data_IF_920409832110
#
_entry.id   IF_920409832110
#
_cell.length_a   1.000
_cell.length_b   1.000
_cell.length_c   1.000
_cell.angle_alpha   90.00
_cell.angle_beta   90.00
_cell.angle_gamma   90.00
#
_symmetry.space_group_name_H-M   'P 1'
#
loop_
_entity.id
_entity.type
_entity.pdbx_description
1 polymer ?
#
# COMPACT_ATOMS: atom_id res chain seq x y z
N UNK A 1 -36.09 14.54 -2.71
CA UNK A 1 -36.13 15.92 -1.80
C UNK A 1 -35.39 15.27 -0.53
N UNK A 2 -34.09 15.96 0.37
CA UNK A 2 -33.42 16.02 1.35
C UNK A 2 -33.94 17.51 2.56
N UNK A 3 -33.51 16.53 3.51
CA UNK A 3 -33.59 17.65 5.04
C UNK A 3 -32.72 18.14 5.08
N UNK A 4 -33.36 19.88 5.55
CA UNK A 4 -32.34 20.92 5.48
C UNK A 4 -32.31 21.37 6.54
N UNK A 5 -33.58 21.68 7.32
CA UNK A 5 -34.31 22.41 7.83
C UNK A 5 -34.38 22.27 9.72
N UNK A 6 -34.27 20.72 10.07
CA UNK A 6 -34.44 20.32 11.75
C UNK A 6 -32.74 19.55 11.35
N UNK A 7 -31.46 20.23 11.99
CA UNK A 7 -30.85 19.49 12.89
C UNK A 7 -30.94 18.12 13.59
N UNK A 8 -32.07 18.19 14.67
CA UNK A 8 -32.55 17.56 15.47
C UNK A 8 -32.72 16.04 14.72
N UNK A 9 -33.34 16.29 13.39
CA UNK A 9 -34.26 14.97 12.56
C UNK A 9 -33.08 14.06 11.80
N UNK A 10 -33.72 12.69 12.20
CA UNK A 10 -32.35 11.65 11.90
C UNK A 10 -32.12 11.52 10.01
N UNK A 11 -33.49 12.05 9.98
CA UNK A 11 -33.04 12.20 8.32
C UNK A 11 -32.18 13.50 7.81
N UNK A 12 -31.74 14.57 8.59
CA UNK A 12 -30.85 15.89 8.40
C UNK A 12 -30.08 15.83 7.46
N UNK A 13 -29.83 16.02 5.98
CA UNK A 13 -29.06 15.78 4.92
C UNK A 13 -29.17 14.07 4.86
N UNK A 14 -30.15 13.87 5.09
CA UNK A 14 -30.27 12.18 3.89
C UNK A 14 -31.57 12.49 2.88
N UNK A 15 -31.15 11.64 1.85
CA UNK A 15 -32.71 11.56 0.42
C UNK A 15 -33.15 10.73 1.23
N UNK A 16 -34.75 10.88 0.75
CA UNK A 16 -35.71 9.90 0.91
C UNK A 16 -35.93 9.33 -0.13
N UNK A 17 -35.82 10.32 -1.45
CA UNK A 17 -36.05 9.70 -2.90
C UNK A 17 -34.66 9.93 -3.46
N UNK A 18 -34.79 9.09 -4.49
CA UNK A 18 -33.55 9.42 -5.47
C UNK A 18 -33.88 9.39 -6.57
N UNK A 19 -33.84 10.14 -7.85
CA UNK A 19 -33.73 10.02 -8.85
C UNK A 19 -32.93 9.66 -9.96
N UNK A 20 -33.67 8.44 -10.72
CA UNK A 20 -32.82 7.61 -11.43
C UNK A 20 -33.24 7.05 -12.71
N UNK A 21 -32.75 7.55 -13.93
CA UNK A 21 -32.98 7.63 -15.17
C UNK A 21 -34.63 8.08 -15.41
N UNK A 22 -35.05 8.73 -14.77
CA UNK A 22 -36.38 9.71 -14.73
C UNK A 22 -37.67 9.15 -14.00
N UNK A 23 -37.17 7.91 -12.98
CA UNK A 23 -37.77 7.44 -12.41
C UNK A 23 -37.59 7.99 -10.80
N UNK A 24 -38.84 7.84 -9.90
CA UNK A 24 -37.89 8.08 -8.56
C UNK A 24 -38.07 6.48 -7.85
N UNK A 25 -37.29 6.36 -7.08
CA UNK A 25 -36.58 5.27 -6.39
C UNK A 25 -36.60 5.69 -4.62
N UNK A 26 -37.35 5.09 -4.03
CA UNK A 26 -37.18 5.25 -2.66
C UNK A 26 -35.78 4.60 -2.38
N UNK A 27 -35.44 5.79 -0.85
CA UNK A 27 -34.06 5.25 -0.48
C UNK A 27 -33.60 3.79 -0.02
N UNK A 28 -34.62 3.20 0.42
CA UNK A 28 -34.77 1.68 0.99
C UNK A 28 -34.10 0.88 -0.26
N UNK A 29 -34.72 1.31 -1.11
CA UNK A 29 -34.09 0.47 -2.41
C UNK A 29 -32.83 0.50 -3.10
N UNK A 30 -32.11 1.82 -2.51
CA UNK A 30 -30.95 1.90 -2.91
C UNK A 30 -29.96 1.49 -2.00
N UNK A 31 -28.58 1.36 -2.08
CA UNK A 31 -27.56 0.60 -1.19
C UNK A 31 -26.29 2.16 -1.58
N UNK A 32 -25.90 2.64 -0.70
CA UNK A 32 -25.14 3.53 -1.15
C UNK A 32 -24.01 3.41 -0.10
N UNK A 33 -22.46 3.66 -1.06
CA UNK A 33 -21.32 3.13 -0.86
C UNK A 33 -20.88 4.25 -1.01
N UNK A 34 -20.59 4.96 0.34
CA UNK A 34 -19.49 6.17 0.26
C UNK A 34 -18.03 6.01 0.79
N UNK A 35 -17.54 6.24 0.42
CA UNK A 35 -15.76 5.46 0.96
C UNK A 35 -15.76 7.18 1.56
N UNK A 36 -15.56 8.23 1.26
CA UNK A 36 -15.18 9.28 1.80
C UNK A 36 -16.65 10.78 1.68
N UNK A 37 -17.01 10.48 3.17
CA UNK A 37 -18.30 11.48 3.20
C UNK A 37 -17.38 12.79 3.66
N UNK A 38 -18.22 13.69 2.57
CA UNK A 38 -17.86 15.18 2.70
C UNK A 38 -18.89 16.18 3.97
N UNK A 39 -19.02 16.72 4.74
CA UNK A 39 -19.46 17.76 5.74
C UNK A 39 -20.72 17.90 5.41
N UNK A 40 -21.90 17.58 5.85
CA UNK A 40 -23.24 17.82 5.50
C UNK A 40 -23.51 18.67 4.74
N UNK A 41 -23.16 20.06 5.17
CA UNK A 41 -23.48 21.62 4.27
C UNK A 41 -22.73 21.15 2.64
N UNK A 42 -21.93 20.21 2.41
CA UNK A 42 -20.87 20.13 0.79
C UNK A 42 -21.67 18.42 0.21
N UNK A 43 -22.87 17.74 1.14
CA UNK A 43 -23.54 16.58 0.33
C UNK A 43 -24.07 16.79 -0.95
N UNK A 44 -25.09 18.01 -0.44
CA UNK A 44 -25.53 18.32 -2.25
C UNK A 44 -24.95 18.56 -3.46
N UNK A 45 -23.71 19.40 -3.14
CA UNK A 45 -22.78 19.61 -4.13
C UNK A 45 -22.31 18.32 -4.85
N UNK A 46 -21.74 17.32 -4.03
CA UNK A 46 -21.75 15.63 -4.26
C UNK A 46 -22.84 15.02 -4.96
N UNK A 47 -24.02 15.53 -4.84
CA UNK A 47 -25.27 14.86 -5.26
C UNK A 47 -25.42 13.56 -4.16
N UNK A 48 -24.69 13.92 -2.93
CA UNK A 48 -24.86 13.09 -1.88
C UNK A 48 -23.59 11.63 -1.77
N UNK A 49 -22.63 11.77 -2.61
CA UNK A 49 -22.04 11.27 -2.98
C UNK A 49 -20.71 11.62 -2.33
N UNK A 50 -19.29 11.03 -2.28
CA UNK A 50 -18.00 11.37 -1.66
C UNK A 50 -17.12 12.41 -2.69
N UNK A 51 -15.93 12.39 -1.56
CA UNK A 51 -15.03 12.79 -2.17
C UNK A 51 -14.07 11.90 -3.09
N UNK A 52 -13.95 11.86 -4.50
CA UNK A 52 -13.61 11.51 -5.41
C UNK A 52 -11.90 11.26 -5.12
N UNK A 53 -11.79 10.03 -5.17
CA UNK A 53 -9.72 10.03 -5.11
C UNK A 53 -9.20 10.52 -5.92
N UNK A 54 -9.81 10.50 -7.15
CA UNK A 54 -9.20 11.07 -8.84
C UNK A 54 -8.87 12.93 -8.13
N UNK A 55 -9.88 13.46 -7.86
CA UNK A 55 -9.93 14.83 -7.11
C UNK A 55 -8.94 14.97 -6.40
N UNK A 56 -8.75 14.66 -5.27
CA UNK A 56 -8.01 14.36 -4.30
C UNK A 56 -6.72 14.40 -5.02
N UNK A 57 -6.28 13.20 -6.13
CA UNK A 57 -5.15 12.85 -6.81
C UNK A 57 -4.71 13.85 -7.45
N UNK A 58 -5.33 14.59 -8.09
CA UNK A 58 -5.12 15.63 -9.35
C UNK A 58 -4.14 16.55 -8.96
N UNK A 59 -3.71 17.00 -7.72
CA UNK A 59 -2.81 18.37 -7.75
C UNK A 59 -1.35 17.70 -7.37
N UNK A 60 -1.57 16.37 -7.05
CA UNK A 60 -0.21 15.69 -6.93
C UNK A 60 -0.17 15.10 -7.99
N UNK A 61 -0.79 14.65 -9.09
CA UNK A 61 -0.06 14.19 -10.52
C UNK A 61 0.22 15.38 -11.49
N UNK A 62 -0.66 16.64 -11.05
CA UNK A 62 -0.02 17.69 -11.71
C UNK A 62 1.18 18.32 -11.15
N UNK A 63 1.42 18.52 -10.04
CA UNK A 63 2.60 18.72 -9.44
C UNK A 63 4.28 17.36 -10.38
N UNK A 64 3.38 16.29 -9.95
CA UNK A 64 4.58 15.17 -10.90
C UNK A 64 5.10 15.73 -12.15
N UNK A 65 3.92 15.88 -13.07
CA UNK A 65 4.11 16.06 -14.59
C UNK A 65 4.54 17.48 -14.34
N UNK A 66 4.43 18.29 -14.22
CA UNK A 66 5.24 19.76 -14.07
C UNK A 66 6.95 19.31 -13.56
N UNK A 67 6.95 18.65 -12.72
CA UNK A 67 8.81 18.18 -12.08
C UNK A 67 9.25 17.66 -13.15
N UNK A 68 8.61 16.56 -13.90
CA UNK A 68 8.85 15.80 -14.82
C UNK A 68 9.17 16.71 -16.20
N UNK A 69 8.55 17.25 -16.63
CA UNK A 69 8.62 17.94 -17.84
C UNK A 69 9.76 19.22 -17.73
N UNK A 70 9.90 19.74 -16.56
CA UNK A 70 10.37 20.80 -16.12
C UNK A 70 12.29 20.35 -16.14
N UNK A 71 12.30 18.90 -15.75
CA UNK A 71 13.51 18.36 -15.59
C UNK A 71 13.69 17.62 -17.17
N UNK A 72 13.16 17.55 -18.10
CA UNK A 72 13.08 17.28 -19.24
C UNK A 72 13.96 18.41 -19.87
N UNK A 73 13.20 19.65 -19.81
CA UNK A 73 13.14 20.95 -20.06
C UNK A 73 15.15 21.72 -19.99
N UNK A 74 15.35 21.34 -18.69
CA UNK A 74 16.71 21.03 -17.76
C UNK A 74 17.68 20.48 -18.90
N UNK A 75 17.57 19.25 -19.25
CA UNK A 75 18.24 18.14 -20.25
C UNK A 75 18.70 18.98 -21.39
N UNK A 76 17.64 19.47 -21.77
CA UNK A 76 17.78 20.80 -23.36
C UNK A 76 18.57 21.84 -22.84
N UNK A 77 18.33 22.48 -22.13
CA UNK A 77 19.42 23.91 -21.02
C UNK A 77 20.35 23.75 -20.59
N UNK A 78 21.21 22.28 -20.83
CA UNK A 78 21.84 22.06 -19.44
C UNK A 78 23.06 22.19 -19.58
N UNK A 79 23.73 23.01 -21.28
CA UNK A 79 24.53 23.60 -21.29
C UNK A 79 24.03 24.93 -22.00
N UNK A 80 23.66 25.45 -21.55
CA UNK A 80 23.32 27.38 -22.37
C UNK A 80 24.45 27.83 -22.79
N UNK A 81 24.78 28.08 -24.24
CA UNK A 81 25.73 28.92 -24.50
C UNK A 81 25.30 30.05 -25.46
N UNK A 82 26.12 30.79 -25.06
CA UNK A 82 25.96 32.79 -25.61
C UNK A 82 27.03 33.65 -26.21
N UNK A 83 26.68 33.95 -26.54
CA UNK A 83 27.43 35.27 -27.62
C UNK A 83 27.78 36.34 -26.60
N UNK A 84 28.72 37.04 -26.51
CA UNK A 84 28.14 38.49 -25.88
C UNK A 84 28.82 39.29 -27.13
N UNK A 85 28.24 40.39 -27.01
CA UNK A 85 28.60 41.75 -28.41
C UNK A 85 28.34 42.83 -27.64
N UNK A 86 28.56 43.92 -28.33
CA UNK A 86 28.26 44.65 -28.20
C UNK A 86 27.10 45.75 -28.31
N UNK A 87 25.64 45.75 -27.45
CA UNK A 87 24.61 46.21 -27.83
C UNK A 87 24.71 47.59 -28.18
N UNK A 88 25.41 48.33 -27.67
CA UNK A 88 25.53 49.69 -27.83
C UNK A 88 24.62 50.38 -28.87
N UNK A 89 25.17 49.66 -29.92
CA UNK A 89 24.76 49.80 -31.18
C UNK A 89 23.30 49.37 -31.76
N UNK A 90 22.60 48.22 -31.15
CA UNK A 90 21.73 47.79 -31.55
C UNK A 90 20.56 48.37 -30.48
N UNK A 91 20.63 49.44 -29.79
CA UNK A 91 20.21 50.49 -29.29
C UNK A 91 19.49 51.52 -29.36
N UNK A 92 20.65 51.93 -30.50
CA UNK A 92 20.60 53.11 -31.31
C UNK A 92 19.05 53.06 -32.54
N UNK A 93 18.54 51.99 -32.17
CA UNK A 93 18.08 52.67 -33.55
C UNK A 93 18.22 51.99 -35.04
N UNK A 94 19.08 52.10 -35.20
CA UNK A 94 19.94 50.68 -36.50
C UNK A 94 19.49 49.80 -36.59
N UNK A 95 18.72 49.28 -37.40
CA UNK A 95 18.00 47.75 -37.36
C UNK A 95 19.35 47.35 -38.12
N UNK A 96 20.59 46.67 -37.91
CA UNK A 96 21.18 46.04 -38.56
C UNK A 96 21.01 44.67 -38.96
N UNK A 97 20.53 44.47 -40.02
CA UNK A 97 19.90 43.02 -40.46
C UNK A 97 21.32 41.85 -40.12
N UNK A 98 22.02 42.43 -39.69
CA UNK A 98 23.34 41.36 -39.49
C UNK A 98 22.98 40.71 -38.42
N UNK A 99 22.63 41.21 -37.08
CA UNK A 99 22.94 40.76 -36.24
C UNK A 99 21.14 39.77 -36.28
N UNK A 100 20.34 40.25 -36.97
CA UNK A 100 19.37 39.21 -36.80
C UNK A 100 19.54 37.88 -37.37
N UNK A 101 20.47 37.78 -38.37
CA UNK A 101 20.93 36.74 -39.04
C UNK A 101 21.93 36.00 -38.48
N UNK A 102 22.13 36.57 -37.81
CA UNK A 102 23.87 36.23 -36.92
C UNK A 102 22.69 35.32 -36.16
N UNK A 103 21.71 35.65 -35.04
CA UNK A 103 21.13 35.06 -33.94
C UNK A 103 20.21 33.94 -34.51
N UNK A 104 19.73 34.27 -36.04
CA UNK A 104 19.50 32.94 -36.28
C UNK A 104 20.61 32.08 -36.95
N UNK A 105 21.39 31.86 -37.31
CA UNK A 105 22.53 31.48 -37.52
C UNK A 105 22.77 30.26 -36.47
N UNK A 106 22.84 31.25 -35.34
CA UNK A 106 22.87 30.94 -34.12
C UNK A 106 22.13 29.53 -33.13
N UNK A 107 20.82 29.99 -33.64
CA UNK A 107 19.96 29.23 -32.79
C UNK A 107 19.86 27.70 -33.56
N UNK A 108 20.18 28.23 -34.86
CA UNK A 108 20.32 27.01 -36.05
C UNK A 108 21.35 25.71 -35.89
N UNK A 109 22.43 26.59 -35.69
CA UNK A 109 23.63 26.17 -35.28
C UNK A 109 24.41 25.53 -33.85
N UNK A 110 23.11 25.85 -33.05
CA UNK A 110 23.01 25.93 -30.96
C UNK A 110 22.93 24.35 -30.92
N UNK A 111 22.75 23.62 -31.61
CA UNK A 111 22.68 22.00 -31.14
C UNK A 111 24.48 21.85 -30.86
N UNK A 112 25.23 20.41 -29.81
CA UNK A 112 26.32 20.31 -29.82
C UNK A 112 26.72 19.60 -30.88
N UNK A 113 25.98 19.31 -31.97
CA UNK A 113 26.37 18.66 -33.63
C UNK A 113 27.05 19.77 -34.40
N UNK A 114 26.51 20.87 -34.16
CA UNK A 114 26.83 22.20 -35.06
C UNK A 114 28.71 22.81 -34.82
N UNK A 115 29.40 23.09 -35.67
CA UNK A 115 30.18 24.15 -35.48
C UNK A 115 30.13 25.69 -35.44
N UNK A 116 30.51 26.02 -33.96
CA UNK A 116 30.26 27.68 -33.58
C UNK A 116 31.78 28.38 -34.03
N UNK A 117 31.70 29.10 -35.15
CA UNK A 117 32.80 30.10 -35.64
C UNK A 117 32.85 31.61 -35.08
N UNK A 118 33.40 31.45 -34.05
CA UNK A 118 33.41 33.09 -33.81
C UNK A 118 34.55 34.26 -33.98
N UNK A 119 34.40 35.48 -33.67
CA UNK A 119 35.22 36.26 -34.33
C UNK A 119 36.07 36.14 -33.05
N UNK A 120 37.77 35.76 -32.52
CA UNK A 120 38.40 35.99 -31.78
C UNK A 120 38.86 37.61 -30.95
N UNK A 121 38.47 38.48 -31.80
CA UNK A 121 38.96 39.82 -31.27
C UNK A 121 37.69 40.44 -30.87
N UNK A 122 36.60 40.34 -30.93
CA UNK A 122 35.01 40.60 -31.11
C UNK A 122 34.08 39.69 -30.23
N UNK A 123 34.07 39.20 -30.28
CA UNK A 123 33.42 37.90 -29.90
C UNK A 123 34.31 37.21 -27.73
N UNK A 124 33.06 37.46 -27.10
CA UNK A 124 33.67 36.13 -26.20
C UNK A 124 31.89 35.24 -26.03
N UNK A 125 32.48 34.06 -26.19
CA UNK A 125 31.98 32.57 -25.90
C UNK A 125 31.50 32.53 -24.31
N UNK A 126 29.87 32.47 -23.72
CA UNK A 126 29.97 31.64 -22.76
C UNK A 126 29.31 30.28 -22.52
N UNK A 127 29.55 29.60 -21.47
CA UNK A 127 28.45 28.94 -21.49
C UNK A 127 28.47 28.48 -19.62
N UNK A 128 26.81 28.86 -19.81
CA UNK A 128 26.40 28.33 -18.24
C UNK A 128 26.41 27.19 -18.36
N UNK A 129 26.55 26.48 -17.52
CA UNK A 129 26.27 24.53 -17.02
C UNK A 129 25.38 24.85 -15.79
N UNK A 130 24.54 24.25 -15.57
CA UNK A 130 23.16 24.02 -14.83
C UNK A 130 23.31 22.96 -14.41
N UNK A 131 23.60 22.64 -12.22
CA UNK A 131 24.00 21.66 -12.27
C UNK A 131 22.87 20.86 -11.89
N UNK A 132 22.94 19.51 -12.74
CA UNK A 132 21.64 18.58 -12.82
C UNK A 132 21.69 17.65 -11.51
N UNK A 133 22.60 17.70 -10.24
CA UNK A 133 22.49 17.72 -9.05
C UNK A 133 20.79 17.44 -8.23
N UNK A 134 20.94 16.53 -8.30
CA UNK A 134 19.68 16.64 -6.93
C UNK A 134 18.15 16.83 -7.75
N UNK A 135 18.30 16.64 -9.43
CA UNK A 135 17.02 16.42 -9.67
C UNK A 135 16.30 14.76 -9.21
N UNK A 136 17.13 13.92 -9.55
CA UNK A 136 17.18 12.67 -8.79
C UNK A 136 15.81 12.96 -8.01
N UNK A 137 16.35 13.30 -7.05
CA UNK A 137 15.54 13.05 -5.49
C UNK A 137 14.40 14.23 -5.20
N UNK A 138 13.95 15.61 -6.55
CA UNK A 138 13.70 15.77 -6.37
C UNK A 138 12.07 15.46 -7.26
N UNK A 139 12.65 14.64 -8.03
CA UNK A 139 11.36 13.81 -8.69
C UNK A 139 11.56 12.89 -8.65
N UNK A 140 11.79 11.97 -7.13
CA UNK A 140 11.40 10.91 -6.12
C UNK A 140 10.29 11.02 -5.52
N UNK A 141 10.53 12.88 -4.86
CA UNK A 141 10.06 12.99 -3.50
C UNK A 141 8.50 13.33 -3.99
N UNK A 142 8.48 14.13 -5.38
CA UNK A 142 6.98 14.89 -6.06
C UNK A 142 6.32 13.06 -6.69
N UNK A 143 7.32 12.23 -7.00
CA UNK A 143 6.34 10.82 -6.93
C UNK A 143 5.89 10.23 -5.82
N UNK A 144 6.98 10.19 -4.68
CA UNK A 144 6.05 9.84 -3.14
C UNK A 144 5.36 10.69 -3.00
N UNK A 145 4.91 11.97 -3.23
CA UNK A 145 3.50 12.75 -2.69
C UNK A 145 2.51 12.06 -3.45
N UNK A 146 2.48 11.40 -4.49
CA UNK A 146 1.25 10.30 -4.91
C UNK A 146 0.80 9.76 -4.50
N UNK A 147 1.48 8.64 -3.24
CA UNK A 147 1.45 7.73 -3.07
C UNK A 147 0.35 8.26 -1.47
N UNK A 148 0.56 9.22 -0.93
CA UNK A 148 0.14 9.31 0.34
C UNK A 148 -1.38 9.85 -0.01
N UNK A 149 -2.29 10.23 -1.36
CA UNK A 149 -3.71 9.93 -1.36
C UNK A 149 -3.83 8.49 -1.51
N UNK A 150 -3.25 7.70 -2.01
CA UNK A 150 -4.15 6.36 -1.91
C UNK A 150 -3.79 5.49 -0.55
N UNK A 151 -2.82 6.14 0.04
CA UNK A 151 -2.39 5.14 1.60
C UNK A 151 -1.77 4.24 1.23
N UNK A 152 -1.30 3.67 -0.28
CA UNK A 152 -0.91 2.48 -1.05
C UNK A 152 0.63 2.41 -0.37
N UNK A 153 1.43 1.90 0.02
CA UNK A 153 2.95 2.12 0.43
C UNK A 153 3.44 1.61 -1.33
N UNK A 154 4.63 2.55 -1.54
CA UNK A 154 5.38 2.56 -2.71
C UNK A 154 5.67 1.44 -3.52
N UNK A 155 6.20 0.63 -2.47
CA UNK A 155 6.58 -1.03 -2.83
C UNK A 155 5.54 -1.56 -3.61
N UNK A 156 4.05 -1.56 -3.36
CA UNK A 156 2.64 -1.84 -3.72
C UNK A 156 2.32 -1.38 -5.03
N UNK A 157 2.68 0.12 -5.34
CA UNK A 157 2.35 1.19 -6.00
C UNK A 157 3.05 1.17 -7.48
N UNK A 158 4.32 1.27 -6.84
CA UNK A 158 5.55 1.22 -8.33
C UNK A 158 6.28 0.56 -7.64
N UNK A 159 6.66 -0.72 -7.25
CA UNK A 159 7.14 -2.10 -7.24
C UNK A 159 8.73 -0.80 -6.67
N UNK A 160 8.76 0.14 -6.11
CA UNK A 160 10.35 0.55 -5.49
C UNK A 160 10.85 -0.14 -4.34
N UNK A 161 11.68 -0.46 -4.54
CA UNK A 161 12.53 -0.86 -3.26
C UNK A 161 12.64 -0.47 -2.13
N UNK A 162 12.65 0.02 -1.14
CA UNK A 162 13.11 0.66 -0.16
C UNK A 162 14.53 1.23 0.04
N UNK A 163 15.23 1.92 0.23
CA UNK A 163 16.56 2.40 0.20
C UNK A 163 16.77 2.86 1.01
N UNK A 164 17.90 1.65 1.89
CA UNK A 164 18.72 1.88 3.01
C UNK A 164 19.80 0.85 3.64
N UNK A 165 20.52 1.02 3.94
CA UNK A 165 21.06 -0.40 5.27
C UNK A 165 19.53 -0.73 5.92
N UNK A 166 19.41 -2.33 6.41
CA UNK A 166 18.30 -2.63 6.78
C UNK A 166 16.96 -1.96 6.19
N UNK A 167 16.70 -1.81 4.80
CA UNK A 167 15.16 -1.45 4.61
C UNK A 167 14.00 -2.67 4.26
N UNK A 168 13.52 -2.80 5.38
CA UNK A 168 12.06 -3.59 5.24
C UNK A 168 11.15 -3.05 4.79
N UNK A 169 10.29 -3.56 3.98
CA UNK A 169 8.88 -3.27 3.84
C UNK A 169 7.32 -3.58 4.28
N UNK A 170 7.82 -4.45 4.96
CA UNK A 170 7.12 -5.85 6.08
C UNK A 170 5.84 -4.88 6.50
N UNK A 171 6.56 -3.95 7.57
CA UNK A 171 6.13 -3.16 8.95
C UNK A 171 4.86 -2.08 7.36
N UNK A 172 5.21 -1.50 6.77
CA UNK A 172 4.48 -0.79 6.09
C UNK A 172 3.01 -1.39 5.11
N UNK A 173 3.51 -2.78 4.53
CA UNK A 173 3.04 -3.94 4.02
C UNK A 173 1.90 -4.11 4.87
N UNK A 174 2.00 -5.01 6.13
CA UNK A 174 1.45 -5.28 7.33
C UNK A 174 0.01 -3.92 7.51
N UNK A 175 0.54 -2.66 7.63
CA UNK A 175 -0.19 -1.42 8.00
C UNK A 175 -1.41 -1.38 7.01
N UNK A 176 -0.85 -1.19 5.58
CA UNK A 176 -1.53 -1.71 4.50
C UNK A 176 -2.99 -2.45 4.53
N UNK A 177 -2.52 -3.61 4.66
CA UNK A 177 -3.28 -4.56 5.09
C UNK A 177 -4.12 -4.49 5.93
N UNK A 178 -3.83 -3.84 6.91
CA UNK A 178 -5.01 -3.60 8.29
C UNK A 178 -5.99 -2.62 7.63
N UNK A 179 -5.35 -1.23 6.98
CA UNK A 179 -5.83 -0.52 6.46
C UNK A 179 -7.56 -0.90 5.39
N UNK A 180 -6.58 -1.71 4.50
CA UNK A 180 -7.75 -1.91 3.56
C UNK A 180 -8.92 -3.00 4.14
N UNK A 181 -8.10 -4.24 5.00
CA UNK A 181 -9.66 -4.73 6.08
C UNK A 181 -10.44 -3.88 6.83
N UNK A 182 -9.69 -2.97 7.31
CA UNK A 182 -10.61 -2.14 7.75
C UNK A 182 -11.68 -1.05 6.93
N UNK A 183 -11.49 -0.57 5.92
CA UNK A 183 -12.04 -0.20 4.79
C UNK A 183 -13.13 -0.56 4.37
N UNK A 184 -12.94 -1.87 4.39
CA UNK A 184 -13.78 -3.18 3.78
C UNK A 184 -14.50 -3.56 4.99
N UNK A 185 -14.68 -3.71 5.97
CA UNK A 185 -15.10 -4.04 7.32
C UNK A 185 -16.19 -2.52 7.35
N UNK A 186 -15.55 -1.04 7.26
CA UNK A 186 -16.42 0.02 7.20
C UNK A 186 -17.39 0.07 6.12
N UNK A 187 -16.97 0.12 4.76
CA UNK A 187 -17.93 0.21 3.45
C UNK A 187 -18.67 -0.84 3.20
N UNK A 188 -18.36 -2.44 3.79
CA UNK A 188 -19.08 -3.34 2.91
C UNK A 188 -20.19 -4.04 3.72
N UNK A 189 -19.58 -3.84 5.09
CA UNK A 189 -19.86 -4.74 6.13
C UNK A 189 -21.26 -4.67 6.32
N UNK A 190 -21.91 -3.52 5.97
CA UNK A 190 -23.62 -3.25 6.60
C UNK A 190 -24.10 -3.59 5.53
N UNK A 191 -23.66 -2.78 3.73
CA UNK A 191 -24.74 -3.00 2.94
C UNK A 191 -24.06 -4.68 2.68
N UNK A 192 -23.33 -5.23 2.82
CA UNK A 192 -22.84 -7.05 2.05
C UNK A 192 -24.05 -7.62 3.12
N UNK A 193 -24.71 -7.54 4.74
CA UNK A 193 -25.08 -7.80 5.41
C UNK A 193 -26.71 -7.39 5.31
N UNK A 194 -27.12 -6.16 4.67
CA UNK A 194 -28.18 -5.83 3.84
C UNK A 194 -28.64 -6.46 2.65
N UNK A 195 -27.60 -7.34 1.87
CA UNK A 195 -28.12 -8.06 0.57
C UNK A 195 -28.12 -9.41 1.43
N UNK A 196 -27.33 -9.74 1.91
CA UNK A 196 -27.54 -11.28 2.83
C UNK A 196 -29.20 -11.50 2.99
N UNK A 197 -29.45 -10.41 3.58
CA UNK A 197 -30.84 -10.59 5.01
C UNK A 197 -31.86 -10.11 4.14
N UNK A 198 -31.93 -9.67 2.46
CA UNK A 198 -32.69 -9.41 1.67
C UNK A 198 -32.23 -11.26 0.70
N UNK A 199 -31.78 -11.58 0.44
CA UNK A 199 -31.69 -12.77 0.04
C UNK A 199 -32.15 -14.19 0.84
N UNK A 200 -31.60 -14.15 2.10
CA UNK A 200 -32.89 -15.04 3.05
C UNK A 200 -33.89 -14.84 3.12
N UNK A 201 -34.93 -13.36 3.37
CA UNK A 201 -36.00 -13.18 3.13
C UNK A 201 -36.79 -14.00 2.24
N UNK A 202 -35.87 -13.75 0.76
CA UNK A 202 -35.98 -14.20 -0.40
C UNK A 202 -36.34 -16.05 -0.65
N UNK A 203 -35.40 -16.32 -0.45
CA UNK A 203 -35.22 -17.94 -0.28
C UNK A 203 -35.91 -18.84 0.75
N UNK A 204 -35.53 -18.02 1.87
CA UNK A 204 -36.04 -19.14 3.20
C UNK A 204 -37.14 -18.46 3.69
N UNK A 205 -37.72 -16.73 4.07
CA UNK A 205 -38.79 -16.50 4.33
C UNK A 205 -38.47 -15.62 5.68
N UNK A 206 -37.63 -16.28 5.89
CA UNK A 206 -36.92 -15.41 7.45
C UNK A 206 -35.28 -15.46 7.72
N UNK A 207 -35.12 -14.32 8.61
CA UNK A 207 -33.67 -14.20 8.90
C UNK A 207 -32.76 -14.99 9.39
N UNK A 208 -32.20 -15.61 9.21
CA UNK A 208 -30.99 -16.72 10.21
C UNK A 208 -30.03 -16.22 10.80
N UNK A 209 -30.18 -15.45 12.02
CA UNK A 209 -29.08 -14.97 12.36
C UNK A 209 -27.85 -15.75 12.60
N UNK A 210 -27.32 -17.08 12.33
CA UNK A 210 -26.32 -17.91 12.52
C UNK A 210 -25.83 -17.63 10.76
N UNK A 211 -26.38 -16.66 10.24
CA UNK A 211 -25.64 -16.99 8.76
C UNK A 211 -25.08 -15.34 8.41
N UNK A 212 -23.99 -15.73 8.65
CA UNK A 212 -22.80 -14.35 8.70
C UNK A 212 -22.12 -14.65 7.52
N UNK A 213 -21.06 -13.81 7.21
CA UNK A 213 -19.94 -13.76 6.67
C UNK A 213 -18.80 -13.06 7.13
N UNK A 214 -17.59 -13.46 7.28
CA UNK A 214 -16.49 -12.86 7.33
C UNK A 214 -15.56 -12.31 6.21
N UNK A 215 -14.57 -11.50 6.40
CA UNK A 215 -13.77 -11.26 5.54
C UNK A 215 -12.54 -11.67 5.77
N UNK A 216 -11.61 -12.72 4.41
CA UNK A 216 -10.74 -13.31 4.51
C UNK A 216 -9.57 -11.97 5.00
N UNK A 217 -8.35 -12.62 5.89
CA UNK A 217 -7.35 -11.89 6.20
C UNK A 217 -6.65 -11.45 5.12
N UNK A 218 -6.25 -10.44 5.01
CA UNK A 218 -4.94 -10.11 3.68
C UNK A 218 -3.42 -10.36 4.12
N UNK A 219 -3.14 -10.50 4.54
CA UNK A 219 -2.21 -10.91 5.45
C UNK A 219 -1.79 -12.86 5.58
N UNK A 220 -1.43 -13.29 4.89
CA UNK A 220 -0.88 -14.87 4.91
C UNK A 220 0.14 -15.16 5.93
N UNK A 221 0.31 -15.39 6.84
CA UNK A 221 1.83 -15.90 8.01
C UNK A 221 2.53 -16.96 6.75
N UNK A 222 3.77 -16.65 6.96
CA UNK A 222 4.76 -17.11 6.81
C UNK A 222 4.53 -18.79 7.18
N UNK A 223 5.13 -19.55 6.81
CA UNK A 223 5.34 -21.33 7.10
C UNK A 223 6.34 -21.29 8.42
N UNK A 224 7.37 -20.31 8.55
CA UNK A 224 7.71 -19.86 9.39
C UNK A 224 7.37 -19.59 10.88
N UNK A 225 6.26 -18.77 10.59
CA UNK A 225 5.67 -17.32 11.69
C UNK A 225 4.72 -18.41 12.28
N UNK A 226 3.88 -19.51 11.04
CA UNK A 226 2.93 -20.42 11.55
C UNK A 226 3.42 -21.44 12.77
N UNK A 227 4.77 -22.02 12.42
CA UNK A 227 5.70 -22.92 12.68
C UNK A 227 5.91 -22.35 14.41
N UNK A 228 6.53 -21.05 14.46
CA UNK A 228 6.65 -20.25 15.28
C UNK A 228 5.03 -20.20 16.67
N UNK A 229 4.09 -19.87 15.98
CA UNK A 229 2.83 -19.81 16.48
C UNK A 229 2.39 -21.39 17.31
N UNK A 230 2.85 -21.70 16.60
CA UNK A 230 2.58 -23.73 16.82
C UNK A 230 3.12 -24.33 18.18
N UNK A 231 4.38 -23.93 18.06
CA UNK A 231 5.26 -23.78 19.33
C UNK A 231 4.97 -23.56 20.33
N UNK A 232 4.49 -22.11 20.50
CA UNK A 232 4.26 -20.81 21.65
C UNK A 232 3.09 -21.29 21.63
N UNK A 233 1.88 -22.21 20.94
CA UNK A 233 0.62 -22.84 21.87
C UNK A 233 0.76 -23.80 22.23
N UNK A 234 1.82 -24.96 21.58
CA UNK A 234 2.15 -26.12 22.36
C UNK A 234 2.66 -25.55 23.67
N UNK A 235 3.71 -24.98 23.71
CA UNK A 235 4.19 -24.27 25.20
C UNK A 235 3.23 -23.58 26.14
N UNK A 236 1.93 -22.81 25.43
CA UNK A 236 0.97 -22.24 26.33
C UNK A 236 0.42 -23.91 26.92
N UNK A 237 0.36 -24.81 25.66
CA UNK A 237 -0.63 -25.91 26.58
C UNK A 237 0.11 -26.87 27.38
N UNK A 238 1.20 -26.85 27.26
CA UNK A 238 2.41 -27.31 28.77
C UNK A 238 2.11 -26.53 30.22
N UNK A 239 2.05 -25.58 29.72
CA UNK A 239 2.01 -24.68 31.00
C UNK A 239 0.85 -24.99 32.06
N UNK A 240 -0.48 -24.37 30.87
CA UNK A 240 -1.84 -24.96 31.50
C UNK A 240 -2.42 -26.43 32.27
N UNK A 241 -1.32 -27.46 31.51
CA UNK A 241 -1.10 -28.68 31.34
C UNK A 241 -0.82 -28.62 33.45
N UNK A 242 0.90 -27.99 33.28
CA UNK A 242 1.49 -28.02 34.76
C UNK A 242 0.50 -27.07 35.69
N UNK A 243 -0.07 -26.43 35.34
CA UNK A 243 -1.12 -25.30 36.20
C UNK A 243 -2.23 -26.20 36.61
N UNK A 244 -2.37 -27.51 35.96
CA UNK A 244 -3.31 -27.96 36.05
C UNK A 244 -4.87 -27.96 35.86
N UNK A 245 -4.90 -26.73 34.67
CA UNK A 245 -5.82 -25.71 34.30
C UNK A 245 -6.66 -26.83 32.91
N UNK A 246 -5.55 -27.58 32.22
CA UNK A 246 -6.46 -27.92 31.05
C UNK A 246 -5.86 -29.84 31.12
N UNK A 247 -6.63 -30.48 30.98
CA UNK A 247 -5.29 -31.61 30.84
C UNK A 247 -5.44 -32.00 29.05
N UNK A 248 -4.68 -33.17 29.07
CA UNK A 248 -4.52 -33.50 27.77
C UNK A 248 -5.14 -34.16 26.41
N UNK A 249 -6.41 -34.60 27.47
CA UNK A 249 -7.00 -34.88 26.78
C UNK A 249 -7.94 -33.72 25.71
N UNK A 250 -8.53 -33.14 26.62
CA UNK A 250 -8.74 -31.54 26.20
C UNK A 250 -7.74 -30.84 25.00
N UNK A 251 -6.60 -30.57 25.39
CA UNK A 251 -5.61 -30.52 24.45
C UNK A 251 -5.79 -30.97 23.11
N UNK A 252 -6.02 -32.53 23.00
CA UNK A 252 -6.16 -33.35 21.85
C UNK A 252 -7.67 -32.84 21.20
N UNK A 253 -8.64 -32.83 21.95
CA UNK A 253 -10.32 -31.87 21.49
C UNK A 253 -9.62 -30.85 20.46
N UNK A 254 -8.98 -29.64 21.21
CA UNK A 254 -8.44 -28.74 20.08
C UNK A 254 -7.96 -29.08 19.47
N UNK A 255 -6.98 -29.45 19.30
CA UNK A 255 -6.06 -30.10 18.16
C UNK A 255 -7.12 -31.22 17.11
N UNK A 256 -7.56 -31.46 17.67
CA UNK A 256 -8.55 -32.28 16.15
C UNK A 256 -9.85 -31.06 15.77
N UNK A 257 -10.11 -30.47 16.26
CA UNK A 257 -11.40 -29.84 16.01
C UNK A 257 -10.98 -27.96 15.40
N UNK A 258 -9.63 -27.45 15.69
CA UNK A 258 -9.07 -26.62 14.76
C UNK A 258 -8.71 -26.67 13.73
N UNK A 259 -9.33 -25.71 12.94
CA UNK A 259 -9.27 -25.99 11.21
C UNK A 259 -7.71 -25.87 10.64
N UNK A 260 -6.94 -24.66 11.74
CA UNK A 260 -5.60 -24.61 10.62
C UNK A 260 -4.58 -25.86 11.61
N UNK A 261 -5.16 -26.67 12.35
CA UNK A 261 -4.11 -27.85 12.93
C UNK A 261 -3.97 -28.53 12.07
N UNK A 262 -2.63 -29.17 11.84
CA UNK A 262 -1.76 -30.62 10.95
C UNK A 262 -3.03 -31.25 11.14
N UNK A 263 -3.49 -31.74 12.27
CA UNK A 263 -4.54 -32.53 12.98
C UNK A 263 -5.22 -32.61 12.85
N UNK A 264 -6.08 -31.88 12.38
CA UNK A 264 -7.66 -31.46 12.03
C UNK A 264 -8.81 -32.68 11.40
N UNK A 265 -9.62 -33.00 11.92
CA UNK A 265 -10.23 -34.62 11.77
C UNK A 265 -9.72 -35.90 12.36
N UNK A 266 -9.02 -35.53 12.71
CA UNK A 266 -8.28 -36.83 13.85
C UNK A 266 -9.41 -37.64 14.65
N UNK A 267 -9.94 -38.97 14.02
CA UNK A 267 -10.61 -39.40 15.04
C UNK A 267 -10.28 -39.62 16.52
N UNK A 268 -11.14 -39.34 17.96
CA UNK A 268 -10.47 -39.21 19.30
C UNK A 268 -11.30 -39.89 19.54
N UNK A 269 -11.79 -41.26 18.79
CA UNK A 269 -12.52 -42.41 19.71
C UNK A 269 -11.67 -43.40 20.58
N UNK A 270 -10.68 -43.62 19.99
CA UNK A 270 -9.39 -44.22 20.14
C UNK A 270 -8.57 -43.83 21.92
N UNK A 271 -8.45 -44.83 22.68
CA UNK A 271 -7.45 -44.54 23.78
C UNK A 271 -6.48 -44.81 23.55
N UNK A 272 -5.17 -43.71 23.76
CA UNK A 272 -4.02 -43.89 23.76
C UNK A 272 -3.40 -44.80 24.80
N UNK A 273 -2.81 -45.64 24.18
CA UNK A 273 -2.19 -46.53 25.21
C UNK A 273 -0.92 -46.16 25.48
N UNK A 274 -0.55 -44.86 26.49
CA UNK A 274 0.62 -44.75 26.53
C UNK A 274 1.61 -45.93 27.03
N UNK A 275 2.35 -46.41 26.41
CA UNK A 275 3.01 -47.74 27.12
C UNK A 275 4.49 -46.97 27.98
N UNK A 276 4.22 -47.43 28.94
CA UNK A 276 4.88 -46.35 30.11
C UNK A 276 6.48 -47.31 30.38
N UNK A 277 6.14 -48.59 29.84
CA UNK A 277 7.12 -49.94 29.77
C UNK A 277 8.69 -49.20 29.02
N UNK A 278 9.38 -48.33 29.12
CA UNK A 278 10.78 -48.37 29.00
C UNK A 278 11.46 -48.89 30.47
N UNK A 279 11.38 -49.65 30.62
CA UNK A 279 12.19 -50.51 31.96
C UNK A 279 13.40 -50.03 31.45
N UNK A 280 13.99 -48.78 32.99
CA UNK A 280 15.38 -48.34 33.23
C UNK A 280 16.24 -49.92 33.40
N UNK A 281 17.52 -50.43 32.53
CA UNK A 281 18.28 -51.35 32.84
C UNK A 281 18.90 -50.84 34.38
N UNK A 282 18.59 -51.54 35.04
CA UNK A 282 19.41 -51.92 36.65
C UNK A 282 20.68 -51.48 36.26
N UNK A 283 21.10 -49.89 36.78
CA UNK A 283 22.77 -50.09 37.50
C UNK A 283 23.31 -50.60 38.13
N UNK A 284 23.85 -51.64 37.46
CA UNK A 284 25.09 -52.59 38.70
C UNK A 284 26.18 -52.13 38.74
N UNK A 285 26.75 -51.29 40.35
CA UNK A 285 27.56 -50.13 40.60
C UNK A 285 28.95 -50.78 40.72
N UNK A 286 29.29 -52.13 39.81
CA UNK A 286 30.58 -52.53 40.01
C UNK A 286 31.17 -53.06 38.57
N UNK A 287 30.95 -52.87 37.57
CA UNK A 287 31.85 -52.88 36.38
C UNK A 287 32.69 -51.81 35.89
N UNK A 288 34.05 -52.07 36.84
CA UNK A 288 35.28 -51.22 36.39
C UNK A 288 35.28 -51.18 34.84
N UNK A 289 35.99 -49.55 34.36
CA UNK A 289 36.55 -49.19 33.68
C UNK A 289 37.85 -49.96 32.76
N UNK A 290 37.28 -50.72 31.96
CA UNK A 290 38.48 -51.07 30.73
C UNK A 290 38.21 -49.96 29.38
N UNK A 291 39.39 -48.76 29.86
CA UNK A 291 39.55 -48.10 28.35
C UNK A 291 40.26 -48.53 27.28
N UNK A 292 38.97 -48.40 26.14
CA UNK A 292 39.96 -48.53 24.66
C UNK A 292 39.29 -47.16 23.62
N UNK A 293 40.06 -46.46 23.90
CA UNK A 293 40.10 -45.52 22.93
C UNK A 293 41.26 -45.13 22.79
N UNK A 294 41.84 -45.49 21.27
CA UNK A 294 42.74 -44.63 20.71
C UNK A 294 42.86 -45.59 19.23
N UNK A 295 42.53 -44.73 18.15
CA UNK A 295 43.27 -44.62 17.00
C UNK A 295 43.25 -45.35 15.79
N UNK A 296 42.31 -45.08 14.95
CA UNK A 296 42.36 -45.25 13.26
C UNK A 296 43.36 -44.43 13.14
N UNK A 297 44.26 -44.82 12.70
CA UNK A 297 45.04 -44.15 11.95
C UNK A 297 45.99 -45.43 10.92
N UNK A 298 45.56 -45.27 9.95
CA UNK A 298 46.63 -46.10 8.43
C UNK A 298 45.34 -45.95 7.50
#
# INVERSE_FOLDING_TARGET
>A
MYNSDNPLSDDFYRPSEWYVMGKTVHASRMIDLISRPVPDMLKPAYNFGGLSLVQIAEPYVNNWLRTRDSVGDMLHSFSLSGIMTDMSQALTGKRDSNYAKRAELFNRTRDSRGLLMLDKQKEEFFQFNTPLSGLDTLQAQAQEHMFFVSAIPSVKFAGLSPTGLNASSEGEIRVFYDTIAALATRLLKKPLKKVLDIIQLSEFGDIDPDITFEFEPLHELTREQLANIRKTEAETDQIYESAGAVTNNEVRERLATAPDSPYSGIDLSGEIEIDDTEENPPQDPNADLETDFTQRGD
#
